data_IF_948828841947
#
_entry.id   IF_948828841947
#
_cell.length_a   1.000
_cell.length_b   1.000
_cell.length_c   1.000
_cell.angle_alpha   90.00
_cell.angle_beta   90.00
_cell.angle_gamma   90.00
#
_symmetry.space_group_name_H-M   'P 1'
#
loop_
_entity.id
_entity.type
_entity.pdbx_description
1 polymer ?
#
# COMPACT_ATOMS: atom_id res chain seq x y z
N UNK A 1 -28.40 -65.41 8.44
CA UNK A 1 -28.57 -63.53 8.08
C UNK A 1 -28.89 -63.62 7.28
N UNK A 2 -30.23 -63.10 6.44
CA UNK A 2 -30.21 -62.79 5.36
C UNK A 2 -29.46 -61.61 4.66
N UNK A 3 -29.00 -61.80 3.27
CA UNK A 3 -28.41 -61.16 2.21
C UNK A 3 -28.78 -59.63 2.58
N UNK A 4 -30.26 -59.50 2.44
CA UNK A 4 -30.98 -57.95 2.78
C UNK A 4 -29.85 -57.27 4.13
N UNK A 5 -29.99 -58.17 5.39
CA UNK A 5 -28.95 -57.40 6.58
C UNK A 5 -27.87 -57.10 6.22
N UNK A 6 -27.29 -58.09 5.52
CA UNK A 6 -25.62 -57.49 5.06
C UNK A 6 -25.23 -55.99 3.74
N UNK A 7 -26.00 -55.91 3.48
CA UNK A 7 -26.46 -55.32 2.29
C UNK A 7 -26.57 -53.91 2.87
N UNK A 8 -27.92 -53.42 3.94
CA UNK A 8 -28.11 -52.82 4.58
C UNK A 8 -27.26 -51.88 5.51
N UNK A 9 -26.40 -53.11 6.20
CA UNK A 9 -24.89 -52.59 7.12
C UNK A 9 -23.79 -52.19 6.51
N UNK A 10 -23.45 -52.53 4.92
CA UNK A 10 -22.44 -51.90 4.37
C UNK A 10 -22.85 -50.82 3.75
N UNK A 11 -24.06 -50.43 3.52
CA UNK A 11 -24.75 -49.59 3.18
C UNK A 11 -24.62 -48.06 4.02
N UNK A 12 -24.91 -48.48 5.05
CA UNK A 12 -24.55 -47.32 6.20
C UNK A 12 -23.02 -47.14 6.76
N UNK A 13 -22.59 -48.22 6.76
CA UNK A 13 -21.36 -47.82 6.50
C UNK A 13 -20.37 -46.99 5.82
N UNK A 14 -21.03 -47.55 4.77
CA UNK A 14 -20.56 -46.13 3.45
C UNK A 14 -21.05 -45.18 3.86
N UNK A 15 -22.18 -44.85 4.00
CA UNK A 15 -23.04 -42.99 4.16
C UNK A 15 -22.30 -42.56 5.33
N UNK A 16 -21.67 -43.43 6.39
CA UNK A 16 -21.19 -42.84 7.82
C UNK A 16 -19.70 -42.59 7.10
N UNK A 17 -19.22 -43.32 6.14
CA UNK A 17 -17.70 -42.91 5.78
C UNK A 17 -17.98 -41.66 5.19
N UNK A 18 -18.67 -41.47 4.48
CA UNK A 18 -18.96 -40.52 3.66
C UNK A 18 -19.23 -39.39 4.16
N UNK A 19 -20.05 -39.24 5.37
CA UNK A 19 -20.33 -38.07 6.29
C UNK A 19 -18.99 -37.54 6.68
N UNK A 20 -18.18 -38.54 7.38
CA UNK A 20 -17.05 -37.86 8.18
C UNK A 20 -16.27 -37.41 7.35
N UNK A 21 -16.25 -37.83 5.82
CA UNK A 21 -14.87 -37.19 4.96
C UNK A 21 -15.76 -35.71 4.90
N UNK A 22 -16.73 -35.87 4.64
CA UNK A 22 -17.89 -34.21 4.30
C UNK A 22 -17.33 -33.52 5.69
N UNK A 23 -17.35 -34.14 6.65
CA UNK A 23 -17.52 -33.38 7.95
C UNK A 23 -15.99 -32.75 7.77
N UNK A 24 -14.97 -33.27 7.56
CA UNK A 24 -13.59 -33.35 7.88
C UNK A 24 -12.93 -32.31 6.72
N UNK A 25 -13.40 -32.47 5.53
CA UNK A 25 -13.67 -31.26 4.48
C UNK A 25 -13.93 -30.04 4.57
N UNK A 26 -15.31 -29.95 5.58
CA UNK A 26 -15.51 -28.57 6.06
C UNK A 26 -14.79 -28.04 6.83
N UNK A 27 -14.60 -29.09 7.83
CA UNK A 27 -13.29 -28.20 9.15
C UNK A 27 -12.10 -27.90 8.35
N UNK A 28 -11.66 -28.54 7.73
CA UNK A 28 -10.68 -27.86 6.62
C UNK A 28 -10.76 -26.43 6.32
N UNK A 29 -11.91 -26.40 5.48
CA UNK A 29 -12.07 -25.06 4.75
C UNK A 29 -12.47 -24.09 5.56
N UNK A 30 -13.28 -24.02 6.86
CA UNK A 30 -13.43 -23.03 7.85
C UNK A 30 -12.28 -22.92 8.57
N UNK A 31 -10.99 -23.69 8.78
CA UNK A 31 -9.64 -23.15 9.43
C UNK A 31 -9.23 -22.58 8.65
N UNK A 32 -8.90 -22.98 7.03
CA UNK A 32 -8.58 -21.99 6.14
C UNK A 32 -8.70 -20.81 6.32
N UNK A 33 -10.20 -20.83 6.08
CA UNK A 33 -11.29 -19.26 6.00
C UNK A 33 -11.08 -18.39 7.20
N UNK A 34 -10.94 -19.27 8.27
CA UNK A 34 -10.34 -18.49 9.80
C UNK A 34 -9.04 -17.80 9.73
N UNK A 35 -8.16 -18.26 9.17
CA UNK A 35 -6.85 -17.99 8.80
C UNK A 35 -6.25 -17.69 7.78
N UNK A 36 -7.31 -17.18 6.63
CA UNK A 36 -7.13 -16.05 5.29
C UNK A 36 -7.89 -14.49 5.61
N UNK A 37 -8.84 -14.86 6.97
CA UNK A 37 -9.61 -13.75 7.07
C UNK A 37 -8.23 -12.91 8.15
N UNK A 38 -7.70 -14.01 9.23
CA UNK A 38 -6.80 -13.34 10.24
C UNK A 38 -5.72 -12.22 9.26
N UNK A 39 -4.87 -13.51 8.41
CA UNK A 39 -4.33 -12.41 7.46
C UNK A 39 -4.56 -11.61 6.34
N UNK A 40 -5.82 -11.47 6.10
CA UNK A 40 -6.10 -10.29 5.66
C UNK A 40 -6.52 -9.16 6.32
N UNK A 41 -7.09 -9.18 7.89
CA UNK A 41 -7.58 -8.48 9.20
C UNK A 41 -6.06 -8.08 9.32
N UNK A 42 -4.53 -8.27 9.30
CA UNK A 42 -3.63 -7.93 9.17
C UNK A 42 -2.88 -7.20 8.29
N UNK A 43 -3.93 -7.75 6.97
CA UNK A 43 -2.92 -6.84 5.96
C UNK A 43 -3.54 -5.25 5.72
N UNK A 44 -5.13 -5.16 5.81
CA UNK A 44 -5.58 -4.46 5.50
C UNK A 44 -4.68 -2.92 6.20
N UNK A 45 -4.49 -2.50 7.51
CA UNK A 45 -4.15 -1.56 8.15
C UNK A 45 -2.84 -1.18 7.32
N UNK A 46 -2.44 -1.98 6.69
CA UNK A 46 -0.76 -2.21 6.51
C UNK A 46 -0.71 -1.50 4.66
N UNK A 47 -1.75 -1.71 4.36
CA UNK A 47 -2.48 -1.48 2.50
C UNK A 47 -3.03 -0.02 2.97
N UNK A 48 -4.10 0.44 3.88
CA UNK A 48 -4.83 1.20 4.09
C UNK A 48 -3.39 2.96 4.35
N UNK A 49 -2.50 2.38 5.09
CA UNK A 49 -1.08 3.07 5.64
C UNK A 49 -0.40 3.53 4.25
N UNK A 50 0.08 1.79 3.59
CA UNK A 50 0.59 2.59 2.34
C UNK A 50 -0.03 3.12 1.45
N UNK A 51 -1.27 2.75 1.05
CA UNK A 51 -2.12 3.57 0.05
C UNK A 51 -2.09 5.45 0.43
N UNK A 52 -2.03 5.75 1.57
CA UNK A 52 -2.49 7.15 2.60
C UNK A 52 -0.65 7.21 2.06
N UNK A 53 0.45 6.93 2.66
CA UNK A 53 1.61 6.60 2.20
C UNK A 53 1.55 7.42 0.99
N UNK A 54 0.86 6.95 0.13
CA UNK A 54 1.31 6.94 -1.66
C UNK A 54 0.67 8.23 -2.34
N UNK A 55 -0.65 8.55 -1.18
CA UNK A 55 -1.84 9.46 -1.90
C UNK A 55 -0.80 10.49 -1.22
N UNK A 56 -0.29 11.13 -0.40
CA UNK A 56 0.79 11.83 0.19
C UNK A 56 1.82 12.04 -0.62
N UNK A 57 2.08 11.32 -1.03
CA UNK A 57 3.73 11.13 -1.97
C UNK A 57 3.24 11.42 -3.62
N UNK A 58 2.04 10.63 -3.55
CA UNK A 58 1.56 10.75 -5.31
C UNK A 58 1.24 12.06 -5.89
N UNK A 59 0.56 12.86 -4.45
CA UNK A 59 -0.28 14.54 -4.51
C UNK A 59 1.82 15.08 -4.99
N UNK A 60 2.58 14.65 -4.22
CA UNK A 60 3.77 15.68 -4.08
C UNK A 60 4.78 14.97 -5.20
N UNK A 61 4.67 13.53 -5.36
CA UNK A 61 5.62 13.18 -7.00
C UNK A 61 5.39 12.88 -8.54
N UNK A 62 3.69 12.79 -8.70
CA UNK A 62 3.47 12.08 -9.97
C UNK A 62 2.73 13.27 -10.73
N UNK A 63 2.24 14.28 -10.53
CA UNK A 63 1.32 15.15 -11.10
C UNK A 63 2.36 16.40 -11.54
N UNK A 64 2.11 17.22 -12.49
CA UNK A 64 3.03 18.15 -12.73
C UNK A 64 3.17 19.53 -12.13
N UNK A 65 3.83 19.21 -10.60
CA UNK A 65 3.40 20.06 -9.63
C UNK A 65 4.50 19.82 -8.49
N UNK A 66 5.26 18.87 -8.84
CA UNK A 66 5.90 17.87 -7.49
C UNK A 66 6.50 18.92 -6.50
N UNK A 67 7.00 19.22 -5.11
CA UNK A 67 8.06 19.70 -4.50
C UNK A 67 8.95 20.52 -5.07
N UNK A 68 10.09 20.04 -5.69
CA UNK A 68 10.89 20.33 -6.24
C UNK A 68 10.29 21.45 -7.59
N UNK A 69 8.95 21.72 -8.22
CA UNK A 69 8.34 22.25 -8.82
C UNK A 69 8.07 23.83 -8.07
N UNK A 70 7.58 23.50 -6.78
CA UNK A 70 6.85 24.31 -5.69
C UNK A 70 8.14 25.44 -5.40
N UNK A 71 9.15 24.73 -4.95
CA UNK A 71 10.18 25.45 -4.52
C UNK A 71 11.03 26.54 -5.56
N UNK A 72 10.84 25.83 -6.85
CA UNK A 72 11.43 26.40 -8.21
C UNK A 72 10.64 27.95 -8.55
N UNK A 73 8.82 27.42 -8.11
CA UNK A 73 7.97 28.59 -8.34
C UNK A 73 8.36 29.50 -7.43
N UNK A 74 8.48 29.24 -5.68
CA UNK A 74 8.62 29.76 -4.58
C UNK A 74 9.86 30.69 -4.85
N UNK A 75 10.83 30.64 -5.66
CA UNK A 75 12.08 31.24 -5.60
C UNK A 75 11.65 32.44 -7.32
N UNK A 76 11.35 31.74 -7.56
CA UNK A 76 10.86 32.60 -8.94
C UNK A 76 10.26 33.67 -8.39
N UNK A 77 9.01 33.80 -7.90
CA UNK A 77 8.13 34.44 -7.18
C UNK A 77 8.89 35.57 -6.49
N UNK A 78 9.45 34.99 -5.45
CA UNK A 78 10.58 36.16 -4.72
C UNK A 78 11.52 36.86 -6.08
N UNK A 79 12.06 36.60 -6.70
CA UNK A 79 13.09 37.48 -7.78
C UNK A 79 11.86 37.69 -8.29
N UNK A 80 10.80 37.40 -8.56
CA UNK A 80 9.90 39.03 -9.15
C UNK A 80 9.35 39.59 -8.95
N UNK A 81 9.43 39.42 -7.51
CA UNK A 81 8.75 40.39 -6.27
C UNK A 81 9.94 41.28 -6.75
N UNK A 82 11.04 41.02 -6.10
CA UNK A 82 12.45 41.46 -5.60
C UNK A 82 12.76 42.56 -7.18
N UNK A 83 12.80 42.07 -8.51
CA UNK A 83 13.02 42.87 -9.68
C UNK A 83 11.53 43.86 -9.89
N UNK A 84 10.69 43.74 -9.57
CA UNK A 84 9.97 44.24 -10.00
C UNK A 84 8.88 45.09 -9.34
N UNK A 85 8.94 44.56 -8.02
CA UNK A 85 8.31 45.53 -6.97
C UNK A 85 8.19 45.26 -5.67
N UNK A 86 10.18 45.72 -5.29
CA UNK A 86 10.93 45.78 -4.44
C UNK A 86 10.32 46.80 -2.97
N UNK A 87 9.66 48.01 -3.51
CA UNK A 87 9.09 48.21 -2.06
C UNK A 87 7.49 47.52 -1.71
N UNK A 88 7.28 46.40 -2.01
CA UNK A 88 6.39 45.22 -1.61
C UNK A 88 7.24 44.63 -0.23
N UNK A 89 7.72 44.66 -0.15
CA UNK A 89 8.69 43.81 0.73
C UNK A 89 9.01 44.57 2.06
N UNK A 90 8.76 46.21 2.27
CA UNK A 90 9.16 47.00 2.78
C UNK A 90 7.61 47.34 3.53
N UNK A 91 6.14 47.02 2.33
CA UNK A 91 5.30 47.82 3.11
C UNK A 91 4.68 46.28 3.51
N UNK A 92 4.81 45.03 3.30
CA UNK A 92 4.60 43.58 3.80
C UNK A 92 5.95 43.33 4.06
N UNK A 93 6.30 43.32 5.34
CA UNK A 93 7.36 42.90 6.06
C UNK A 93 6.79 41.44 6.19
N UNK A 94 5.94 41.14 6.68
CA UNK A 94 5.62 39.56 6.60
C UNK A 94 6.00 38.64 5.40
N UNK A 95 5.33 39.50 4.41
CA UNK A 95 5.59 38.69 3.34
C UNK A 95 7.17 37.99 2.72
N UNK A 96 8.20 38.42 3.40
CA UNK A 96 9.50 37.74 3.10
C UNK A 96 9.53 37.09 4.15
N UNK A 97 9.46 37.05 5.38
CA UNK A 97 9.31 35.78 6.08
C UNK A 97 8.47 34.72 5.68
N UNK A 98 7.11 35.09 5.34
CA UNK A 98 6.27 34.18 4.57
C UNK A 98 7.39 32.87 3.72
N UNK A 99 7.90 33.66 2.33
CA UNK A 99 8.21 33.55 1.33
C UNK A 99 9.71 32.80 1.79
N UNK A 100 10.32 33.35 3.15
CA UNK A 100 11.75 32.53 3.34
C UNK A 100 11.10 31.09 4.23
N UNK A 101 10.32 31.18 4.88
CA UNK A 101 9.46 29.82 5.70
C UNK A 101 9.23 29.05 4.63
N UNK A 102 8.67 29.48 4.04
CA UNK A 102 7.95 28.41 2.49
C UNK A 102 8.80 27.65 1.54
N UNK A 103 9.88 28.24 1.51
CA UNK A 103 11.39 27.72 0.99
C UNK A 103 11.95 26.63 1.68
N UNK A 104 12.14 27.21 2.56
CA UNK A 104 12.53 25.85 3.89
C UNK A 104 11.68 24.84 4.19
N UNK A 105 10.28 25.37 4.56
CA UNK A 105 9.60 24.17 4.41
C UNK A 105 9.82 23.15 3.08
N UNK A 106 9.70 23.70 2.20
CA UNK A 106 9.66 22.96 1.07
C UNK A 106 11.02 21.89 0.45
N UNK A 107 12.30 22.82 1.03
CA UNK A 107 13.17 22.27 0.86
C UNK A 107 13.48 20.85 2.02
N UNK A 108 13.03 21.34 2.91
CA UNK A 108 12.97 19.99 4.13
C UNK A 108 11.90 18.72 3.97
N UNK A 109 11.16 19.02 3.02
CA UNK A 109 10.13 18.33 2.64
C UNK A 109 10.66 17.77 1.53
N UNK A 110 11.49 18.21 0.27
CA UNK A 110 11.90 17.37 -0.47
C UNK A 110 13.29 16.61 0.03
N UNK A 111 14.07 16.68 1.15
CA UNK A 111 15.11 16.18 2.02
C UNK A 111 14.67 14.83 2.47
N UNK A 112 13.27 15.29 2.94
CA UNK A 112 12.68 13.76 3.81
C UNK A 112 12.05 12.91 2.47
N UNK A 113 11.58 13.60 1.55
CA UNK A 113 11.11 12.43 0.39
C UNK A 113 12.71 11.87 -0.34
N UNK A 114 13.63 12.08 -0.53
CA UNK A 114 14.61 11.79 -0.87
C UNK A 114 15.38 10.46 -0.30
N UNK A 115 15.62 11.59 1.07
CA UNK A 115 15.46 10.14 2.13
C UNK A 115 14.82 9.11 2.52
N UNK A 116 13.83 8.92 2.27
CA UNK A 116 12.39 7.96 2.33
C UNK A 116 12.58 7.53 0.83
N UNK A 117 12.83 7.82 -0.27
CA UNK A 117 13.31 7.02 -1.21
C UNK A 117 14.65 6.34 -1.29
N UNK A 118 15.53 6.59 -1.06
CA UNK A 118 16.78 6.24 -0.51
C UNK A 118 16.95 4.53 0.30
N UNK A 119 16.06 5.02 1.71
CA UNK A 119 15.44 4.15 2.54
C UNK A 119 14.78 2.94 2.39
N UNK A 120 14.16 3.14 1.19
CA UNK A 120 13.54 1.93 0.43
C UNK A 120 13.81 1.18 -0.54
N UNK A 121 15.14 1.45 -1.30
CA UNK A 121 16.46 0.77 -1.72
C UNK A 121 17.21 0.49 -1.03
N UNK A 122 17.52 0.74 0.45
CA UNK A 122 18.41 -0.19 1.35
C UNK A 122 17.96 -0.73 1.84
N UNK A 123 16.63 -1.26 1.89
CA UNK A 123 16.05 -2.22 2.64
C UNK A 123 16.85 -3.74 2.23
N UNK A 124 17.63 -5.09 2.58
CA UNK A 124 17.90 -6.03 1.61
C UNK A 124 17.32 -6.33 1.45
N UNK A 125 17.42 -7.51 -0.14
CA UNK A 125 16.46 -7.99 0.05
C UNK A 125 16.21 -9.44 0.85
N UNK A 126 15.53 -9.07 2.12
CA UNK A 126 15.44 -10.42 2.55
C UNK A 126 14.21 -10.92 2.10
N UNK A 127 13.61 -10.62 1.16
CA UNK A 127 12.26 -11.41 0.22
C UNK A 127 12.95 -11.87 -0.54
N UNK A 128 12.86 -13.29 -0.32
CA UNK A 128 13.34 -14.60 -1.45
C UNK A 128 12.76 -13.85 -2.44
N UNK A 129 13.26 -13.63 -3.95
CA UNK A 129 11.92 -13.33 -5.27
C UNK A 129 11.48 -13.93 -5.61
N UNK A 130 11.55 -15.78 -5.56
CA UNK A 130 10.42 -16.45 -5.36
C UNK A 130 9.32 -16.14 -4.86
N UNK A 131 9.30 -15.69 -3.40
CA UNK A 131 7.68 -14.81 -3.32
C UNK A 131 6.88 -13.77 -4.25
N UNK A 132 7.48 -13.18 -4.45
CA UNK A 132 7.57 -12.27 -5.91
C UNK A 132 6.27 -13.28 -6.94
N UNK A 133 7.11 -13.82 -7.74
CA UNK A 133 6.56 -15.30 -8.59
C UNK A 133 5.58 -16.04 -7.94
N UNK A 134 5.82 -16.24 -6.81
CA UNK A 134 4.41 -17.02 -6.31
C UNK A 134 3.39 -16.23 -5.75
N UNK A 135 3.22 -14.73 -5.69
CA UNK A 135 2.62 -13.78 -5.50
C UNK A 135 1.53 -13.38 -7.09
N UNK A 136 2.95 -12.95 -7.79
CA UNK A 136 2.10 -12.64 -9.62
C UNK A 136 1.34 -13.70 -10.05
N UNK A 137 1.92 -14.96 -9.73
CA UNK A 137 0.72 -16.29 -10.31
C UNK A 137 -0.10 -16.57 -10.12
N UNK A 138 -0.89 -15.73 -8.40
CA UNK A 138 -1.63 -16.18 -7.64
C UNK A 138 -3.00 -14.49 -8.17
N UNK A 139 -2.59 -13.37 -8.46
CA UNK A 139 -3.20 -12.14 -8.59
C UNK A 139 -4.10 -12.92 -9.71
N UNK A 140 -5.14 -12.65 -9.99
CA UNK A 140 -6.03 -12.65 -11.14
C UNK A 140 -5.69 -11.25 -11.97
N UNK A 141 -5.55 -11.49 -13.23
CA UNK A 141 -4.78 -11.05 -14.43
C UNK A 141 -5.08 -9.50 -14.52
N UNK A 142 -6.53 -9.11 -13.81
CA UNK A 142 -6.99 -7.95 -13.90
C UNK A 142 -6.60 -6.81 -12.77
N UNK A 143 -5.29 -6.99 -12.12
CA UNK A 143 -4.73 -6.23 -11.67
C UNK A 143 -3.15 -5.87 -11.77
N UNK A 144 -2.84 -6.25 -13.11
CA UNK A 144 -1.31 -6.11 -13.54
C UNK A 144 -1.61 -4.47 -14.41
N UNK A 145 -0.90 -3.44 -14.09
CA UNK A 145 -1.39 -1.95 -14.82
C UNK A 145 0.16 -2.53 -16.22
N UNK A 146 -0.65 -2.02 -17.17
CA UNK A 146 -0.09 -1.85 -18.56
C UNK A 146 1.26 -0.91 -18.37
#
# INVERSE_FOLDING_TARGET
MSALSLTLCVALAAAVFKLVAQWQTLYEMRTRLVHAEHRNLRLRPLEEEILEYRRVLGVTLVTQGGVGKRIKECREITAAIHQSAPDLFVKEEGLIHWLSATDQFLTELRAAQIAAQANVEQEPSAIDPSIYRKISSRLPTSMVPL
#
